data_IF_982948548268
#
_entry.id   IF_982948548268
#
_cell.length_a   1.000
_cell.length_b   1.000
_cell.length_c   1.000
_cell.angle_alpha   90.00
_cell.angle_beta   90.00
_cell.angle_gamma   90.00
#
_symmetry.space_group_name_H-M   'P 1'
#
loop_
_entity.id
_entity.type
_entity.pdbx_description
1 polymer ?
#
# COMPACT_ATOMS: atom_id res chain seq x y z
N UNK A 1 -4.32 -11.76 -14.72
CA UNK A 1 -3.87 -11.03 -15.66
C UNK A 1 -2.81 -11.49 -16.33
N UNK A 2 -2.45 -11.91 -17.32
CA UNK A 2 -1.56 -12.62 -18.16
C UNK A 2 -0.59 -11.63 -18.63
N UNK A 3 0.66 -12.32 -18.01
CA UNK A 3 1.84 -11.84 -18.34
C UNK A 3 2.36 -12.27 -19.65
N UNK A 4 3.23 -11.05 -19.90
CA UNK A 4 3.91 -11.48 -21.44
C UNK A 4 4.77 -12.94 -20.82
N UNK A 5 5.34 -13.57 -21.74
CA UNK A 5 6.51 -14.75 -21.02
C UNK A 5 7.85 -14.00 -20.89
N UNK A 6 8.66 -14.63 -20.27
CA UNK A 6 10.32 -13.93 -19.44
C UNK A 6 10.94 -13.59 -20.08
N UNK A 7 10.96 -12.77 -21.44
CA UNK A 7 11.75 -12.81 -22.24
C UNK A 7 12.67 -11.71 -22.30
N UNK A 8 14.15 -12.21 -22.73
CA UNK A 8 15.12 -10.94 -22.81
C UNK A 8 15.27 -9.42 -23.99
N UNK A 9 14.10 -8.73 -24.08
CA UNK A 9 13.71 -7.54 -25.17
C UNK A 9 14.97 -7.04 -24.89
N UNK A 10 15.86 -6.67 -24.14
CA UNK A 10 17.43 -5.66 -24.22
C UNK A 10 17.88 -6.68 -25.35
N UNK A 11 17.71 -8.17 -25.49
CA UNK A 11 18.66 -8.74 -25.98
C UNK A 11 18.04 -9.04 -27.57
N UNK A 12 16.77 -8.61 -27.87
CA UNK A 12 16.25 -8.65 -28.97
C UNK A 12 16.72 -7.36 -30.19
N UNK A 13 16.69 -7.70 -31.26
CA UNK A 13 16.28 -6.48 -32.28
C UNK A 13 15.23 -6.22 -32.58
N UNK A 14 15.02 -4.54 -32.38
CA UNK A 14 13.72 -3.94 -32.57
C UNK A 14 13.08 -4.37 -33.52
N UNK A 15 13.46 -4.86 -34.51
CA UNK A 15 12.06 -5.79 -35.49
C UNK A 15 11.74 -7.01 -35.09
N UNK A 16 12.47 -7.98 -34.06
CA UNK A 16 11.86 -9.20 -33.69
C UNK A 16 11.07 -8.79 -32.52
N UNK A 17 11.36 -7.57 -31.58
CA UNK A 17 10.28 -6.86 -30.31
C UNK A 17 8.95 -6.84 -31.32
N UNK A 18 9.13 -5.80 -32.33
CA UNK A 18 8.17 -5.38 -33.06
C UNK A 18 7.13 -6.48 -33.46
N UNK A 19 7.32 -7.54 -33.87
CA UNK A 19 7.15 -8.74 -34.29
C UNK A 19 6.93 -9.70 -33.67
N UNK A 20 7.41 -9.84 -32.49
CA UNK A 20 6.86 -10.23 -30.94
C UNK A 20 5.37 -9.82 -30.57
N UNK A 21 5.41 -8.64 -30.35
CA UNK A 21 4.74 -7.82 -29.83
C UNK A 21 3.01 -7.62 -30.97
N UNK A 22 3.23 -7.95 -32.37
CA UNK A 22 2.48 -8.00 -33.29
C UNK A 22 1.98 -6.74 -33.45
N UNK A 23 2.93 -5.52 -33.42
CA UNK A 23 2.61 -4.16 -33.34
C UNK A 23 3.01 -3.13 -34.70
N UNK A 24 3.19 -1.98 -35.50
CA UNK A 24 3.65 -1.47 -36.38
C UNK A 24 4.60 -0.27 -35.51
N UNK A 25 5.14 0.16 -35.92
CA UNK A 25 5.73 1.11 -35.47
C UNK A 25 5.71 2.44 -36.35
N UNK A 26 5.10 2.56 -37.47
CA UNK A 26 4.98 3.58 -38.04
C UNK A 26 3.38 4.20 -38.00
N UNK A 27 2.53 2.92 -37.33
CA UNK A 27 0.61 3.07 -37.51
C UNK A 27 0.32 2.63 -36.22
N UNK A 28 1.19 2.29 -35.19
CA UNK A 28 0.75 1.78 -33.91
C UNK A 28 0.05 0.45 -33.92
N UNK A 29 -0.87 0.26 -32.66
CA UNK A 29 -1.57 -0.68 -32.42
C UNK A 29 -2.76 0.37 -33.03
N UNK A 30 -3.48 -0.83 -33.34
CA UNK A 30 -5.46 -0.39 -33.96
C UNK A 30 -6.02 0.18 -32.62
N UNK A 31 -6.91 0.39 -32.30
CA UNK A 31 -7.71 0.81 -30.96
C UNK A 31 -8.47 -0.22 -30.84
N UNK A 32 -8.80 -1.03 -31.51
CA UNK A 32 -9.77 -1.81 -31.25
C UNK A 32 -8.90 -3.10 -30.33
N UNK A 33 -7.44 -3.31 -31.27
CA UNK A 33 -7.12 -4.37 -30.34
C UNK A 33 -6.18 -3.57 -28.94
N UNK A 34 -5.68 -2.36 -28.91
CA UNK A 34 -5.71 -1.85 -27.67
C UNK A 34 -6.57 -2.04 -26.46
N UNK A 35 -8.03 -1.91 -27.07
CA UNK A 35 -9.02 -2.63 -26.35
C UNK A 35 -8.87 -3.68 -25.67
N UNK A 36 -8.88 -4.58 -26.60
CA UNK A 36 -8.56 -5.86 -26.51
C UNK A 36 -7.14 -6.35 -25.29
N UNK A 37 -6.49 -6.22 -25.48
CA UNK A 37 -5.11 -6.27 -24.69
C UNK A 37 -5.58 -5.70 -23.38
N UNK A 38 -6.04 -4.32 -23.23
CA UNK A 38 -6.54 -4.21 -21.96
C UNK A 38 -6.98 -4.74 -20.86
N UNK A 39 -8.12 -5.61 -21.62
CA UNK A 39 -9.12 -6.27 -20.75
C UNK A 39 -8.23 -7.80 -20.48
N UNK A 40 -6.94 -8.10 -21.45
CA UNK A 40 -5.97 -9.55 -20.90
C UNK A 40 -4.94 -8.79 -20.32
N UNK A 41 -4.39 -7.73 -20.03
CA UNK A 41 -3.07 -7.15 -19.63
C UNK A 41 -3.05 -6.25 -18.51
N UNK A 42 -4.69 -5.91 -18.50
CA UNK A 42 -5.13 -4.83 -17.51
C UNK A 42 -4.18 -3.78 -17.80
N UNK A 43 -4.82 -2.69 -16.68
CA UNK A 43 -4.75 -1.25 -16.70
C UNK A 43 -3.05 -0.94 -16.12
N UNK A 44 -2.09 0.19 -17.20
CA UNK A 44 -1.12 -0.10 -16.26
C UNK A 44 -0.76 1.07 -15.36
N UNK A 45 -1.42 -0.09 -14.15
CA UNK A 45 -1.90 0.72 -12.59
C UNK A 45 -0.42 -0.51 -11.96
N UNK A 46 0.05 0.07 -10.62
CA UNK A 46 0.71 -0.82 -10.04
C UNK A 46 -0.71 -1.43 -8.90
N UNK A 47 -0.59 -2.75 -8.80
CA UNK A 47 -1.63 -3.35 -7.96
C UNK A 47 -1.23 -2.91 -6.47
N UNK A 48 -2.31 -1.86 -5.80
CA UNK A 48 -2.69 -1.25 -4.38
C UNK A 48 -2.95 -2.96 -3.86
N UNK A 49 -2.52 -2.99 -2.75
CA UNK A 49 -3.32 -4.44 -1.70
C UNK A 49 -4.29 -3.77 -1.55
N UNK A 50 -5.37 -4.48 -1.71
CA UNK A 50 -6.70 -4.41 -1.37
C UNK A 50 -6.71 -4.01 0.14
N UNK A 51 -7.01 -3.02 0.25
CA UNK A 51 -7.37 -2.12 1.63
C UNK A 51 -8.49 -3.27 2.07
N UNK A 52 -7.99 -3.70 3.78
CA UNK A 52 -8.65 -4.33 4.50
C UNK A 52 -10.56 -3.35 4.31
N UNK A 53 -11.37 -4.29 3.93
CA UNK A 53 -12.87 -4.40 4.00
C UNK A 53 -13.26 -3.03 5.15
N UNK A 54 -13.83 -2.10 5.07
CA UNK A 54 -14.71 -1.23 5.97
C UNK A 54 -15.35 -2.10 7.64
N UNK A 55 -15.44 -3.32 7.30
CA UNK A 55 -16.33 -4.14 8.05
C UNK A 55 -15.06 -4.59 8.38
N UNK A 56 -14.19 -5.59 7.86
CA UNK A 56 -12.96 -6.11 8.77
C UNK A 56 -12.22 -5.06 9.57
N UNK A 57 -11.77 -4.00 9.15
CA UNK A 57 -11.63 -3.15 9.84
C UNK A 57 -12.11 -2.45 11.39
N UNK A 58 -13.52 -2.47 11.50
CA UNK A 58 -14.45 -2.19 12.19
C UNK A 58 -14.36 -3.44 13.16
N UNK A 59 -14.48 -5.04 12.58
CA UNK A 59 -14.13 -5.75 13.64
C UNK A 59 -12.60 -6.23 14.64
N UNK A 60 -11.64 -5.41 13.16
CA UNK A 60 -10.32 -5.79 13.75
C UNK A 60 -10.38 -4.75 15.21
N UNK A 61 -11.04 -3.90 15.58
CA UNK A 61 -11.61 -3.03 16.70
C UNK A 61 -11.53 -3.92 18.06
N UNK A 62 -12.52 -4.85 17.77
CA UNK A 62 -12.46 -5.78 19.02
C UNK A 62 -11.36 -6.46 19.07
N UNK A 63 -10.44 -6.87 18.37
CA UNK A 63 -9.43 -8.09 18.50
C UNK A 63 -8.17 -7.25 19.50
N UNK A 64 -8.63 -6.25 20.62
CA UNK A 64 -7.82 -6.10 21.73
C UNK A 64 -8.24 -6.83 22.33
N UNK A 65 -7.03 -7.51 23.75
CA UNK A 65 -7.19 -8.63 24.63
C UNK A 65 -8.00 -7.90 25.70
N UNK A 66 -7.65 -6.54 25.75
CA UNK A 66 -9.34 -5.88 26.88
C UNK A 66 -10.26 -6.10 26.97
N UNK A 67 -10.68 -5.41 25.17
CA UNK A 67 -12.17 -5.90 24.92
C UNK A 67 -12.95 -7.32 25.21
N UNK A 68 -11.99 -8.61 25.03
CA UNK A 68 -12.89 -9.52 24.76
C UNK A 68 -12.79 -9.47 26.97
N UNK A 69 -12.18 -9.29 27.29
CA UNK A 69 -12.12 -9.19 28.93
C UNK A 69 -13.78 -8.39 29.30
N UNK A 70 -13.29 -7.34 28.59
CA UNK A 70 -15.04 -6.33 28.85
C UNK A 70 -16.39 -7.09 28.45
N UNK A 71 -16.16 -7.57 26.89
CA UNK A 71 -17.23 -8.40 26.46
C UNK A 71 -17.25 -9.94 27.02
N UNK A 72 -16.25 -10.17 28.02
CA UNK A 72 -16.76 -11.64 29.00
C UNK A 72 -17.47 -11.28 30.22
N UNK A 73 -16.66 -9.59 30.90
CA UNK A 73 -17.59 -9.55 31.81
C UNK A 73 -19.34 -8.66 31.70
N UNK A 74 -19.41 -7.76 30.35
CA UNK A 74 -20.93 -8.00 30.25
C UNK A 74 -21.61 -9.14 29.72
N UNK A 75 -21.26 -10.58 29.00
CA UNK A 75 -22.14 -11.00 29.15
C UNK A 75 -22.01 -12.23 30.35
N UNK A 76 -21.10 -11.96 31.57
CA UNK A 76 -21.11 -12.52 32.69
C UNK A 76 -22.78 -12.08 33.40
N UNK A 77 -22.58 -10.41 33.54
CA UNK A 77 -23.17 -9.32 33.73
C UNK A 77 -24.62 -9.52 33.20
N UNK A 78 -24.74 -9.70 32.40
CA UNK A 78 -26.17 -9.75 31.54
C UNK A 78 -27.04 -11.32 32.20
N UNK A 79 -26.29 -12.50 32.37
CA UNK A 79 -26.70 -13.71 32.77
C UNK A 79 -26.60 -13.41 34.49
N UNK A 80 -26.32 -12.84 34.90
CA UNK A 80 -26.64 -12.02 36.11
C UNK A 80 -28.14 -11.66 36.18
N UNK A 81 -28.51 -11.55 34.85
CA UNK A 81 -29.94 -10.24 35.21
C UNK A 81 -29.61 -8.43 35.62
N UNK A 82 -28.10 -8.12 35.91
CA UNK A 82 -27.91 -6.73 36.20
C UNK A 82 -27.54 -5.92 34.29
N UNK A 83 -29.05 -6.02 33.82
CA UNK A 83 -29.09 -5.60 32.49
C UNK A 83 -28.93 -4.25 32.35
N UNK A 84 -28.71 -3.21 33.64
CA UNK A 84 -28.46 -1.98 33.14
C UNK A 84 -26.82 -2.37 33.35
N UNK A 85 -26.34 -2.66 34.33
CA UNK A 85 -24.94 -2.77 34.01
C UNK A 85 -24.02 -3.43 33.26
N UNK A 86 -24.97 -4.22 32.61
CA UNK A 86 -24.07 -5.13 30.90
C UNK A 86 -24.42 -4.46 29.91
N UNK A 87 -25.55 -3.34 30.10
CA UNK A 87 -25.78 -2.42 28.82
C UNK A 87 -24.62 -1.17 28.75
N UNK A 88 -24.18 -0.63 29.96
CA UNK A 88 -23.42 0.31 30.10
C UNK A 88 -21.85 -0.48 29.62
N UNK A 89 -21.47 -1.28 29.97
CA UNK A 89 -20.46 -2.20 29.86
C UNK A 89 -20.34 -2.23 28.19
N UNK A 90 -21.25 -3.03 27.62
CA UNK A 90 -21.59 -3.04 26.30
C UNK A 90 -21.85 -1.75 25.56
N UNK A 91 -22.06 -0.95 25.74
CA UNK A 91 -22.03 0.66 25.30
C UNK A 91 -21.08 1.60 25.27
N UNK A 92 -20.34 1.16 26.05
CA UNK A 92 -18.41 1.71 26.27
C UNK A 92 -17.52 1.16 25.13
N UNK A 93 -17.67 -0.36 25.18
CA UNK A 93 -17.26 -1.10 24.09
C UNK A 93 -17.26 -0.68 22.47
N UNK A 94 -19.06 -0.72 22.46
CA UNK A 94 -19.58 -0.20 21.09
C UNK A 94 -19.00 1.75 20.99
N UNK A 95 -19.19 2.47 21.84
CA UNK A 95 -18.29 3.46 21.24
C UNK A 95 -16.98 3.37 21.17
N UNK A 96 -16.09 3.03 21.99
CA UNK A 96 -14.93 2.52 22.22
C UNK A 96 -14.21 2.38 20.35
N UNK A 97 -15.52 1.16 19.99
CA UNK A 97 -15.31 0.24 18.43
C UNK A 97 -15.80 1.57 17.23
N UNK A 98 -16.40 2.36 17.68
CA UNK A 98 -17.01 3.00 16.26
C UNK A 98 -15.81 4.42 16.41
N UNK A 99 -15.25 5.26 17.96
CA UNK A 99 -14.69 5.80 17.76
C UNK A 99 -13.44 5.55 16.88
N UNK A 100 -12.60 4.18 17.44
CA UNK A 100 -11.57 3.74 16.79
C UNK A 100 -11.49 3.05 15.00
N UNK A 101 -12.82 2.97 15.00
CA UNK A 101 -13.04 3.22 13.37
C UNK A 101 -13.10 3.95 12.62
N UNK A 102 -13.14 5.56 13.09
CA UNK A 102 -13.52 6.76 12.50
C UNK A 102 -12.14 7.02 12.64
N UNK A 103 -11.25 6.63 13.68
CA UNK A 103 -9.60 7.19 13.72
C UNK A 103 -8.97 6.68 12.46
N UNK A 104 -8.95 5.19 12.54
CA UNK A 104 -8.79 4.32 11.84
C UNK A 104 -9.07 4.77 10.34
N UNK A 105 -10.32 4.98 9.84
CA UNK A 105 -10.76 5.35 8.51
C UNK A 105 -10.24 6.55 7.94
N UNK A 106 -9.83 7.94 8.69
CA UNK A 106 -9.60 9.08 9.04
C UNK A 106 -8.08 9.06 8.18
N UNK A 107 -7.36 7.82 9.06
CA UNK A 107 -5.78 8.30 8.71
C UNK A 107 -5.58 7.33 7.45
N UNK A 108 -6.52 6.39 7.18
CA UNK A 108 -6.15 5.84 5.64
C UNK A 108 -6.75 6.51 3.94
N UNK A 109 -8.16 7.21 4.87
CA UNK A 109 -8.56 8.24 3.57
C UNK A 109 -7.77 9.36 3.72
N UNK A 110 -6.66 10.16 4.16
CA UNK A 110 -5.36 10.79 4.06
C UNK A 110 -4.35 10.46 3.31
N UNK A 111 -3.77 9.26 3.47
CA UNK A 111 -3.01 8.33 2.68
C UNK A 111 -3.63 8.48 0.89
N UNK A 112 -4.70 7.75 1.35
CA UNK A 112 -5.27 7.74 -0.25
C UNK A 112 -5.44 8.50 -0.98
N UNK A 113 -5.89 10.22 -0.29
CA UNK A 113 -5.77 11.30 -1.02
C UNK A 113 -4.56 11.78 -1.84
N UNK A 114 -3.45 11.79 -1.67
CA UNK A 114 -2.36 11.83 -1.45
C UNK A 114 -1.75 10.75 -2.60
N UNK A 115 -2.28 10.12 -2.74
CA UNK A 115 -2.05 9.12 -4.47
C UNK A 115 -2.41 8.94 -5.52
N UNK A 116 -3.61 9.97 -5.13
CA UNK A 116 -4.71 10.23 -6.27
C UNK A 116 -4.15 11.53 -7.43
N UNK A 117 -2.99 12.22 -7.23
CA UNK A 117 -2.72 13.48 -7.64
C UNK A 117 -1.78 13.30 -8.70
N UNK A 118 -1.64 12.06 -9.06
CA UNK A 118 -0.56 12.22 -10.05
C UNK A 118 -1.02 11.26 -11.24
N UNK A 119 -1.67 12.09 -12.16
CA UNK A 119 -2.06 11.47 -13.33
C UNK A 119 -0.74 11.45 -14.10
N UNK A 120 -0.20 10.64 -14.60
CA UNK A 120 0.43 10.28 -15.74
C UNK A 120 0.04 10.88 -17.51
N UNK A 121 0.36 11.63 -18.20
CA UNK A 121 -0.51 11.24 -19.58
C UNK A 121 0.68 10.75 -20.53
N UNK A 122 0.51 9.92 -21.51
CA UNK A 122 1.26 9.55 -22.45
C UNK A 122 1.66 10.19 -23.49
N UNK A 123 2.01 10.26 -25.05
CA UNK A 123 2.42 10.53 -25.94
C UNK A 123 2.47 9.24 -27.09
N UNK A 124 1.49 8.96 -27.28
CA UNK A 124 1.17 7.64 -28.65
C UNK A 124 1.02 7.84 -29.50
N UNK A 125 1.44 6.32 -30.33
CA UNK A 125 1.17 6.42 -31.75
C UNK A 125 -0.07 5.31 -32.38
N UNK A 126 -1.32 5.61 -31.94
CA UNK A 126 -2.37 4.63 -32.48
C UNK A 126 -3.30 4.68 -33.75
N UNK A 127 -3.32 4.03 -34.59
CA UNK A 127 -4.39 4.19 -35.89
C UNK A 127 -3.68 5.00 -36.94
N UNK A 128 -1.74 5.40 -36.85
CA UNK A 128 -1.19 6.49 -37.70
C UNK A 128 -1.54 7.86 -37.30
N UNK A 129 -1.88 7.89 -36.01
CA UNK A 129 -1.66 9.22 -35.34
C UNK A 129 -1.28 9.17 -34.19
N UNK A 130 -0.87 10.77 -33.60
CA UNK A 130 -0.32 10.96 -32.50
C UNK A 130 -1.51 10.98 -31.55
N UNK A 131 -1.54 10.53 -30.45
CA UNK A 131 -2.26 10.90 -29.30
C UNK A 131 -1.78 10.56 -28.17
N UNK A 132 -2.66 11.84 -27.42
CA UNK A 132 -2.02 11.79 -25.44
C UNK A 132 -3.23 11.42 -24.76
N UNK A 133 -2.73 10.58 -24.05
CA UNK A 133 -3.74 9.20 -23.51
C UNK A 133 -3.16 9.37 -21.91
N UNK A 134 -4.08 8.99 -21.25
CA UNK A 134 -3.82 8.78 -19.22
C UNK A 134 -2.94 7.34 -20.09
N UNK A 135 -1.64 7.51 -19.13
CA UNK A 135 -1.03 6.18 -18.99
C UNK A 135 -1.35 5.09 -18.11
N UNK A 136 -2.52 5.34 -17.32
CA UNK A 136 -3.05 3.82 -17.39
C UNK A 136 -3.77 3.12 -18.10
N UNK A 137 -4.23 3.64 -19.52
CA UNK A 137 -4.49 2.68 -20.53
C UNK A 137 -3.58 2.39 -21.52
N UNK A 138 -2.15 2.58 -21.26
CA UNK A 138 -1.15 1.67 -21.72
C UNK A 138 -1.24 0.10 -21.86
N UNK A 139 -0.90 -0.18 -22.98
CA UNK A 139 -0.93 -1.56 -22.93
C UNK A 139 0.63 -2.23 -23.73
N UNK A 140 0.80 -3.61 -23.27
CA UNK A 140 2.71 -4.30 -24.41
C UNK A 140 1.77 -4.13 -25.97
N UNK A 141 2.92 -3.59 -26.44
CA UNK A 141 2.87 -3.21 -28.04
C UNK A 141 2.59 -1.72 -28.09
N UNK A 142 2.11 -1.00 -27.20
CA UNK A 142 2.00 0.26 -27.66
C UNK A 142 2.83 0.98 -28.02
N UNK A 143 3.24 2.29 -28.92
CA UNK A 143 4.24 2.61 -29.44
C UNK A 143 4.17 4.15 -28.93
N UNK A 144 5.24 4.58 -27.61
CA UNK A 144 5.55 5.49 -27.39
C UNK A 144 6.37 6.56 -28.08
N UNK A 145 5.97 7.59 -27.52
CA UNK A 145 6.62 8.88 -28.01
C UNK A 145 7.27 9.67 -26.93
N UNK A 146 8.96 9.69 -27.09
CA UNK A 146 9.44 10.30 -25.38
C UNK A 146 10.13 11.57 -25.92
N UNK A 147 10.20 12.51 -24.77
CA UNK A 147 10.65 13.96 -25.33
C UNK A 147 11.17 14.54 -23.53
N UNK A 148 12.40 15.32 -23.85
CA UNK A 148 12.64 16.00 -22.67
C UNK A 148 11.37 16.41 -22.28
N UNK A 149 11.88 16.14 -20.56
CA UNK A 149 10.78 16.53 -19.55
C UNK A 149 9.52 15.49 -19.50
N UNK A 150 9.33 14.61 -20.15
CA UNK A 150 8.46 13.44 -19.96
C UNK A 150 9.24 12.48 -19.39
N UNK A 151 8.26 12.04 -18.13
CA UNK A 151 8.07 10.69 -17.48
C UNK A 151 8.09 9.64 -18.21
N UNK A 152 8.69 8.36 -18.34
CA UNK A 152 8.42 7.28 -19.26
C UNK A 152 7.44 6.57 -18.70
N UNK A 153 6.46 6.34 -19.04
CA UNK A 153 5.37 5.62 -18.52
C UNK A 153 4.76 4.33 -18.21
N UNK A 154 5.91 3.62 -18.80
CA UNK A 154 5.66 2.00 -19.02
C UNK A 154 7.41 1.57 -19.39
N UNK A 155 8.05 0.53 -18.89
CA UNK A 155 8.98 0.04 -19.66
C UNK A 155 8.86 -0.06 -21.30
N UNK A 156 9.77 0.46 -22.25
CA UNK A 156 9.94 0.84 -23.02
C UNK A 156 11.14 -0.05 -23.42
N UNK A 157 10.94 -1.00 -24.66
CA UNK A 157 11.88 -1.01 -25.62
C UNK A 157 11.79 -0.19 -26.67
N UNK A 158 13.10 0.86 -26.51
CA UNK A 158 13.66 1.96 -27.27
C UNK A 158 13.65 1.15 -28.92
N UNK A 159 13.50 2.05 -29.77
CA UNK A 159 13.44 1.67 -31.28
C UNK A 159 14.53 2.85 -32.58
N UNK A 160 13.74 4.38 -32.16
CA UNK A 160 13.98 4.96 -32.67
C UNK A 160 14.67 5.98 -31.40
N UNK A 161 16.37 6.55 -31.19
CA UNK A 161 16.96 6.99 -30.37
C UNK A 161 17.51 8.58 -31.46
N UNK A 162 17.21 10.24 -30.39
CA UNK A 162 18.27 11.36 -30.74
C UNK A 162 18.16 11.73 -29.75
N UNK A 163 19.75 11.54 -29.19
CA UNK A 163 20.50 12.08 -28.41
C UNK A 163 19.75 11.42 -26.87
N UNK A 164 19.22 10.42 -26.89
CA UNK A 164 18.27 10.30 -25.55
C UNK A 164 19.11 10.09 -23.85
N UNK A 165 18.84 11.35 -23.01
CA UNK A 165 19.19 10.82 -21.92
C UNK A 165 18.10 10.66 -20.73
N UNK A 166 18.55 9.98 -19.57
CA UNK A 166 17.44 9.59 -19.24
C UNK A 166 18.03 9.60 -17.45
N UNK A 167 17.25 9.87 -16.57
CA UNK A 167 17.56 10.26 -15.08
C UNK A 167 17.02 8.86 -14.90
N UNK A 168 18.06 7.79 -14.25
CA UNK A 168 17.46 6.56 -14.02
C UNK A 168 17.67 6.24 -12.58
N UNK A 169 17.85 7.17 -11.80
CA UNK A 169 17.97 7.89 -10.00
C UNK A 169 17.15 6.77 -9.50
N UNK A 170 15.71 6.61 -9.88
CA UNK A 170 14.82 6.05 -9.04
C UNK A 170 14.57 4.73 -8.74
N UNK A 171 15.50 4.56 -9.76
CA UNK A 171 15.98 2.98 -10.35
C UNK A 171 17.05 2.47 -9.67
N UNK A 172 18.11 2.77 -10.03
CA UNK A 172 19.89 2.44 -9.43
C UNK A 172 20.48 3.35 -8.56
N UNK A 173 20.06 4.36 -8.23
CA UNK A 173 20.41 5.28 -7.19
C UNK A 173 21.75 6.34 -7.67
N UNK A 174 21.99 6.07 -9.01
CA UNK A 174 23.03 6.80 -9.60
C UNK A 174 22.04 8.01 -9.99
N UNK A 175 22.76 9.60 -10.22
CA UNK A 175 22.11 10.55 -10.26
C UNK A 175 22.30 10.85 -11.35
N UNK A 176 23.61 10.51 -12.40
CA UNK A 176 23.82 10.82 -13.43
C UNK A 176 22.98 10.03 -14.49
N UNK A 177 22.52 10.74 -15.52
CA UNK A 177 21.72 10.72 -16.87
C UNK A 177 22.30 9.86 -17.51
N UNK A 178 21.68 8.72 -17.83
CA UNK A 178 22.00 7.16 -18.66
C UNK A 178 21.56 7.65 -20.42
N UNK A 179 23.25 7.65 -21.59
CA UNK A 179 22.74 7.83 -22.19
C UNK A 179 22.12 6.66 -23.22
N UNK A 180 20.89 6.52 -24.01
CA UNK A 180 20.29 5.54 -24.53
C UNK A 180 20.71 5.47 -25.53
N UNK A 181 20.30 4.47 -26.15
CA UNK A 181 20.64 3.91 -27.49
C UNK A 181 19.58 2.95 -28.06
N UNK A 182 18.83 2.62 -29.46
CA UNK A 182 18.27 1.71 -30.11
C UNK A 182 18.65 0.29 -30.27
N UNK A 183 19.98 -0.18 -30.61
CA UNK A 183 20.44 -1.27 -30.63
C UNK A 183 20.48 -2.75 -29.38
N UNK A 184 20.16 -3.64 -29.99
CA UNK A 184 20.43 -4.53 -28.78
C UNK A 184 21.63 -4.62 -27.90
N UNK A 185 21.80 -4.90 -26.27
CA UNK A 185 23.03 -5.33 -25.99
C UNK A 185 22.67 -6.90 -25.60
N UNK A 186 23.69 -7.75 -24.97
CA UNK A 186 24.07 -9.07 -24.28
C UNK A 186 22.83 -9.35 -23.47
N UNK A 187 22.63 -10.54 -23.65
CA UNK A 187 21.48 -10.79 -23.11
C UNK A 187 21.75 -11.18 -21.43
N UNK A 188 23.06 -11.24 -20.82
CA UNK A 188 23.48 -11.43 -19.59
C UNK A 188 23.96 -10.16 -18.87
N UNK A 189 23.46 -8.78 -19.79
CA UNK A 189 23.45 -7.39 -19.14
C UNK A 189 22.70 -6.96 -18.02
N UNK A 190 23.78 -6.71 -16.90
CA UNK A 190 22.76 -6.00 -16.00
C UNK A 190 21.65 -5.15 -16.19
N UNK A 191 20.99 -4.92 -15.27
CA UNK A 191 19.58 -4.06 -15.78
C UNK A 191 20.06 -2.55 -16.02
N UNK A 192 21.41 -1.66 -15.20
CA UNK A 192 21.50 -0.61 -15.16
C UNK A 192 22.23 -0.32 -16.73
N UNK A 193 22.53 -1.66 -17.14
CA UNK A 193 23.39 -1.14 -18.39
C UNK A 193 22.55 -1.55 -19.79
N UNK A 194 21.37 -1.56 -19.37
CA UNK A 194 20.27 -2.32 -20.53
C UNK A 194 19.68 -0.53 -21.16
N UNK A 195 21.04 -0.04 -21.81
CA UNK A 195 20.70 0.98 -22.37
C UNK A 195 19.86 1.44 -23.71
N UNK A 196 19.19 0.17 -23.72
CA UNK A 196 18.62 -0.15 -25.27
C UNK A 196 17.39 0.04 -24.70
N UNK A 197 16.42 0.13 -23.32
CA UNK A 197 14.85 -0.27 -22.37
C UNK A 197 14.95 1.24 -21.69
N UNK A 198 13.66 1.82 -22.01
CA UNK A 198 13.24 2.72 -20.89
C UNK A 198 12.52 2.57 -20.04
N UNK A 199 12.58 3.01 -18.27
CA UNK A 199 11.89 1.85 -17.07
C UNK A 199 11.41 2.99 -17.09
N UNK A 200 9.86 2.43 -16.51
CA UNK A 200 8.68 2.94 -16.07
C UNK A 200 9.04 4.49 -14.80
N UNK A 201 7.99 5.12 -14.80
CA UNK A 201 8.82 6.50 -13.80
C UNK A 201 10.10 7.03 -13.64
N UNK A 202 11.02 6.74 -14.74
CA UNK A 202 11.98 7.60 -14.81
C UNK A 202 11.97 8.74 -15.40
N UNK A 203 13.01 9.77 -15.64
CA UNK A 203 12.52 11.14 -16.22
C UNK A 203 13.30 11.14 -17.34
N UNK A 204 12.75 11.85 -18.76
CA UNK A 204 13.73 11.82 -19.95
C UNK A 204 14.53 13.24 -19.46
N UNK A 205 16.12 13.35 -19.47
CA UNK A 205 16.63 14.88 -19.44
C UNK A 205 16.56 15.50 -20.59
N UNK A 206 16.68 14.69 -21.78
CA UNK A 206 17.33 15.36 -22.79
C UNK A 206 16.86 14.31 -24.08
N UNK A 207 16.98 14.99 -25.33
CA UNK A 207 16.67 14.38 -26.86
C UNK A 207 14.95 13.83 -26.79
N UNK A 208 14.98 12.97 -27.86
CA UNK A 208 13.92 12.08 -28.18
C UNK A 208 13.93 10.83 -28.15
N UNK A 209 12.88 9.97 -28.47
CA UNK A 209 12.75 8.53 -28.70
C UNK A 209 11.28 8.42 -29.10
N UNK A 210 11.45 6.78 -29.37
CA UNK A 210 10.28 6.31 -30.12
C UNK A 210 10.55 4.71 -29.54
N UNK A 211 9.54 4.34 -28.33
CA UNK A 211 9.92 2.76 -27.99
C UNK A 211 8.50 2.36 -28.12
N UNK A 212 8.67 1.25 -27.64
CA UNK A 212 7.31 -0.13 -27.65
C UNK A 212 7.02 -0.78 -26.16
N UNK A 213 6.17 -0.72 -25.51
CA UNK A 213 5.73 -1.19 -24.75
C UNK A 213 6.42 -2.15 -24.33
N UNK A 214 6.68 -3.34 -23.31
CA UNK A 214 7.00 -4.68 -23.08
C UNK A 214 6.55 -4.94 -22.26
N UNK A 215 6.55 -3.79 -20.94
CA UNK A 215 5.92 -4.30 -19.76
C UNK A 215 5.13 -3.08 -18.99
N UNK A 216 4.22 -3.39 -18.14
CA UNK A 216 2.85 -2.68 -17.81
C UNK A 216 2.69 -2.55 -16.31
N UNK A 217 2.78 -1.78 -15.76
CA UNK A 217 1.86 -1.91 -13.92
C UNK A 217 2.99 -3.24 -13.10
N UNK A 218 2.58 -4.19 -12.84
CA UNK A 218 3.09 -4.19 -11.96
C UNK A 218 4.18 -5.51 -12.83
N UNK A 219 4.21 -6.36 -13.79
CA UNK A 219 5.05 -6.43 -14.76
C UNK A 219 6.47 -5.30 -15.24
N UNK A 220 6.20 -4.06 -14.93
CA UNK A 220 7.42 -3.28 -14.81
C UNK A 220 8.74 -3.66 -13.97
N UNK A 221 10.06 -3.12 -14.49
CA UNK A 221 10.84 -3.43 -13.07
C UNK A 221 10.84 -2.77 -11.65
N UNK A 222 10.06 -1.28 -12.06
CA UNK A 222 9.99 -0.58 -10.94
C UNK A 222 8.39 -1.35 -10.24
N UNK A 223 7.76 -2.08 -11.24
CA UNK A 223 6.33 -2.77 -10.66
C UNK A 223 7.17 -3.44 -9.18
N UNK A 224 7.92 -4.97 -10.17
CA UNK A 224 8.89 -5.97 -9.51
C UNK A 224 8.84 -5.56 -7.89
N UNK A 225 10.04 -4.10 -8.11
CA UNK A 225 10.37 -3.30 -6.99
C UNK A 225 9.40 -3.13 -5.97
N UNK A 226 8.30 -2.51 -6.45
CA UNK A 226 7.31 -2.02 -5.35
C UNK A 226 6.24 -3.63 -5.05
N UNK A 227 6.24 -4.60 -6.03
CA UNK A 227 5.68 -5.97 -4.99
C UNK A 227 7.35 -6.19 -4.07
N UNK A 228 8.30 -6.34 -4.25
CA UNK A 228 9.11 -7.17 -3.46
C UNK A 228 8.79 -6.50 -2.23
N UNK A 229 9.40 -4.69 -2.22
CA UNK A 229 9.08 -3.93 -0.93
C UNK A 229 7.76 -4.40 -0.38
N UNK A 230 6.49 -4.86 -1.08
CA UNK A 230 5.22 -5.09 -0.48
C UNK A 230 5.07 -5.91 -0.08
N UNK A 231 5.45 -7.10 -0.20
CA UNK A 231 5.56 -8.24 0.38
C UNK A 231 6.74 -8.60 1.17
N UNK A 232 7.12 -7.62 1.90
CA UNK A 232 8.31 -7.58 3.03
C UNK A 232 7.97 -7.64 3.95
N UNK A 233 7.11 -8.18 4.57
CA UNK A 233 6.82 -8.48 5.89
C UNK A 233 6.45 -7.15 6.77
N UNK A 234 5.45 -6.78 6.91
CA UNK A 234 5.20 -5.67 8.18
C UNK A 234 5.83 -5.74 9.61
N UNK A 235 6.98 -5.41 9.69
CA UNK A 235 7.24 -4.99 11.06
C UNK A 235 7.03 -4.28 12.07
N UNK A 236 6.19 -4.82 12.76
CA UNK A 236 5.84 -3.51 14.09
C UNK A 236 6.92 -2.65 13.59
N UNK A 237 6.84 -1.47 14.67
CA UNK A 237 8.01 -0.86 14.96
C UNK A 237 8.10 -0.96 16.33
N UNK A 238 9.24 -0.62 16.52
CA UNK A 238 10.00 -0.41 17.62
C UNK A 238 8.72 0.02 19.04
N UNK A 239 8.49 0.84 18.84
CA UNK A 239 7.41 1.95 19.23
C UNK A 239 5.99 1.28 19.60
N UNK A 240 5.26 0.32 18.51
CA UNK A 240 4.10 0.12 19.13
C UNK A 240 4.54 -1.60 19.48
N UNK A 241 5.43 -2.51 19.73
CA UNK A 241 5.90 -3.16 20.53
C UNK A 241 6.21 -3.10 21.88
N UNK A 242 6.48 -2.05 21.91
CA UNK A 242 7.01 -1.34 23.61
C UNK A 242 5.59 -1.14 23.97
N UNK A 243 4.31 -0.28 23.42
CA UNK A 243 3.03 -0.03 24.01
C UNK A 243 2.29 -1.30 23.76
N UNK A 244 2.88 -2.21 23.13
CA UNK A 244 2.15 -3.75 23.74
C UNK A 244 2.24 -4.38 24.26
N UNK A 245 3.92 -4.14 24.63
CA UNK A 245 4.11 -5.17 25.84
C UNK A 245 3.55 -4.20 27.06
N UNK A 246 3.81 -3.06 26.82
CA UNK A 246 3.34 -1.85 27.82
C UNK A 246 1.54 -2.48 28.26
N UNK A 247 0.66 -2.53 27.09
CA UNK A 247 -0.69 -2.65 27.33
C UNK A 247 -0.49 -3.98 27.91
N UNK A 248 0.10 -5.34 27.92
CA UNK A 248 -0.15 -6.58 28.38
C UNK A 248 0.68 -6.24 29.96
N UNK A 249 1.71 -5.60 30.46
CA UNK A 249 1.64 -5.56 31.69
C UNK A 249 0.73 -4.94 32.79
N UNK A 250 -0.12 -3.91 32.00
CA UNK A 250 -1.06 -3.24 32.56
C UNK A 250 -2.66 -4.06 32.53
N UNK A 251 -2.28 -4.77 31.73
CA UNK A 251 -3.57 -5.89 31.55
C UNK A 251 -3.30 -6.85 32.77
N UNK A 252 -2.19 -7.64 32.61
CA UNK A 252 -1.84 -8.69 33.94
C UNK A 252 -2.22 -7.92 35.34
N UNK A 253 -1.58 -6.65 35.46
CA UNK A 253 -1.95 -5.71 36.87
C UNK A 253 -3.16 -5.39 37.05
N UNK A 254 -3.92 -5.20 35.95
CA UNK A 254 -5.66 -5.02 36.39
C UNK A 254 -6.09 -6.25 37.04
N UNK A 255 -6.02 -7.25 36.03
CA UNK A 255 -6.24 -8.34 36.41
C UNK A 255 -6.07 -9.28 38.02
N UNK A 256 -4.82 -8.85 37.78
CA UNK A 256 -4.38 -9.23 39.35
C UNK A 256 -5.17 -7.86 40.47
N UNK A 257 -5.37 -7.12 40.44
CA UNK A 257 -6.23 -6.10 41.20
C UNK A 257 -7.47 -6.30 41.41
N UNK A 258 -8.27 -6.94 40.21
CA UNK A 258 -9.51 -7.40 40.27
C UNK A 258 -9.60 -8.75 41.15
N UNK A 259 -8.60 -9.83 40.79
CA UNK A 259 -8.64 -10.86 41.68
C UNK A 259 -8.35 -10.48 43.01
N UNK A 260 -7.30 -9.64 43.41
CA UNK A 260 -7.41 -9.33 44.66
C UNK A 260 -8.91 -8.83 45.22
N UNK A 261 -9.44 -8.00 44.72
CA UNK A 261 -10.81 -7.15 45.35
C UNK A 261 -11.81 -8.26 45.81
N UNK A 262 -12.02 -9.16 44.06
CA UNK A 262 -12.92 -10.34 44.62
C UNK A 262 -12.29 -11.20 46.44
N UNK A 263 -11.10 -11.70 46.43
CA UNK A 263 -10.68 -12.19 47.16
C UNK A 263 -11.25 -11.67 48.77
N UNK A 264 -10.78 -9.68 48.57
CA UNK A 264 -10.96 -9.00 49.86
C UNK A 264 -12.29 -8.91 50.14
N UNK A 265 -13.17 -9.04 49.01
CA UNK A 265 -15.02 -9.14 48.98
C UNK A 265 -15.19 -10.11 49.26
N UNK A 266 -14.94 -11.43 49.29
CA UNK A 266 -15.48 -13.11 50.00
C UNK A 266 -15.17 -12.81 51.45
N UNK A 267 -13.84 -12.05 51.94
CA UNK A 267 -13.30 -12.32 53.35
C UNK A 267 -14.10 -11.58 53.60
N UNK A 268 -15.14 -10.36 53.32
CA UNK A 268 -15.80 -9.38 53.90
C UNK A 268 -17.03 -10.03 54.02
N UNK A 269 -17.59 -11.01 53.27
CA UNK A 269 -18.74 -11.76 53.14
C UNK A 269 -19.72 -10.92 51.85
N UNK A 270 -19.12 -10.41 51.21
CA UNK A 270 -20.20 -9.76 50.34
C UNK A 270 -20.81 -10.51 49.14
N UNK A 271 -21.85 -9.79 48.55
CA UNK A 271 -22.32 -10.91 47.63
C UNK A 271 -21.82 -10.67 46.38
N UNK A 272 -21.52 -12.48 45.81
CA UNK A 272 -20.27 -12.77 44.48
C UNK A 272 -20.82 -11.30 43.72
N UNK A 273 -22.20 -11.40 43.21
CA UNK A 273 -22.91 -9.80 42.23
C UNK A 273 -22.34 -8.50 42.84
N UNK A 274 -22.26 -8.02 43.69
CA UNK A 274 -21.19 -7.17 44.15
C UNK A 274 -20.00 -7.00 43.76
N UNK A 275 -19.44 -8.03 44.62
CA UNK A 275 -18.18 -8.02 44.31
C UNK A 275 -17.60 -8.01 43.07
N UNK A 276 -18.36 -9.05 42.00
CA UNK A 276 -17.81 -9.01 40.82
C UNK A 276 -18.33 -7.72 39.77
N UNK A 277 -18.96 -7.37 40.20
CA UNK A 277 -19.26 -5.80 39.59
C UNK A 277 -18.38 -4.58 40.20
N UNK A 278 -17.64 -4.61 41.29
CA UNK A 278 -16.40 -3.83 41.93
C UNK A 278 -15.49 -4.09 41.22
N UNK A 279 -15.01 -4.99 40.76
CA UNK A 279 -13.71 -6.19 39.89
C UNK A 279 -13.84 -5.17 38.48
N UNK A 280 -14.99 -5.25 38.05
CA UNK A 280 -15.43 -5.11 36.37
C UNK A 280 -15.24 -3.17 36.54
N UNK A 281 -16.15 -2.79 37.22
CA UNK A 281 -15.89 -1.50 37.50
C UNK A 281 -14.09 -0.62 37.83
N UNK A 282 -13.54 -1.68 38.68
CA UNK A 282 -11.87 -1.13 38.54
C UNK A 282 -11.20 -1.35 37.23
N UNK A 283 -11.62 -3.06 36.79
CA UNK A 283 -11.03 -3.17 35.50
C UNK A 283 -11.37 -2.19 34.00
N UNK A 284 -12.67 -1.38 33.98
CA UNK A 284 -12.86 -0.80 32.92
C UNK A 284 -12.70 0.68 33.38
N UNK A 285 -12.62 1.06 34.85
CA UNK A 285 -11.78 2.38 35.24
C UNK A 285 -10.30 2.74 34.83
N UNK A 286 -9.60 1.71 34.97
CA UNK A 286 -7.86 1.47 34.58
C UNK A 286 -7.79 1.52 33.15
N UNK A 287 -8.68 1.32 32.17
CA UNK A 287 -8.49 1.47 30.59
C UNK A 287 -7.62 2.56 30.42
N UNK A 288 -6.67 2.83 29.85
CA UNK A 288 -5.87 3.76 29.29
C UNK A 288 -6.39 4.40 27.93
N UNK A 289 -7.74 4.60 28.26
CA UNK A 289 -8.21 5.08 26.60
C UNK A 289 -7.34 6.37 25.90
N UNK A 290 -6.76 7.09 27.29
CA UNK A 290 -5.89 8.09 26.65
C UNK A 290 -4.53 7.95 26.03
N UNK A 291 -4.43 6.92 25.96
CA UNK A 291 -2.92 6.61 25.62
C UNK A 291 -2.10 7.17 23.84
N UNK A 292 -3.47 6.07 23.19
CA UNK A 292 -2.66 6.08 21.50
C UNK A 292 -3.08 8.00 21.71
N UNK A 293 -3.98 8.78 21.96
CA UNK A 293 -4.15 10.30 21.75
C UNK A 293 -3.02 10.94 22.64
N UNK A 294 -2.44 10.50 23.65
CA UNK A 294 -1.17 10.91 24.23
C UNK A 294 0.32 10.77 23.46
N UNK A 295 0.18 9.88 22.94
CA UNK A 295 1.49 9.08 22.12
C UNK A 295 1.44 10.10 21.08
N UNK A 296 0.26 10.08 20.16
CA UNK A 296 0.29 11.11 19.50
C UNK A 296 0.80 12.37 18.87
N UNK A 297 -0.01 12.99 19.79
CA UNK A 297 0.37 14.57 20.56
C UNK A 297 2.29 14.42 21.05
N UNK A 298 2.27 13.58 21.60
CA UNK A 298 4.03 13.22 21.91
C UNK A 298 4.68 12.92 20.74
N UNK A 299 4.29 12.54 19.59
CA UNK A 299 5.41 12.50 18.46
C UNK A 299 5.12 13.75 17.39
N UNK A 300 3.99 13.83 17.73
CA UNK A 300 3.83 15.66 16.83
C UNK A 300 4.94 16.92 17.04
N UNK A 301 4.92 16.89 18.35
CA UNK A 301 5.62 17.53 19.42
C UNK A 301 6.95 17.29 18.72
N UNK A 302 7.42 16.03 18.96
CA UNK A 302 8.60 15.26 18.72
C UNK A 302 9.22 15.52 17.68
N UNK A 303 8.04 15.03 16.23
CA UNK A 303 8.90 15.47 15.06
C UNK A 303 8.94 17.18 14.91
N UNK A 304 8.16 18.14 15.45
CA UNK A 304 8.17 19.62 15.29
C UNK A 304 9.69 20.06 15.90
N UNK A 305 10.25 19.72 17.44
CA UNK A 305 11.43 19.72 17.64
C UNK A 305 12.69 19.21 16.80
N UNK A 306 12.56 18.63 15.77
CA UNK A 306 13.38 18.40 14.66
C UNK A 306 13.70 18.70 13.53
N UNK A 307 12.69 19.92 13.32
CA UNK A 307 12.68 20.37 12.65
C UNK A 307 13.15 22.04 12.65
#
# INVERSE_FOLDING_TARGET
MQELPQQAWHALPAQEVIKNLETDPQVGLQQEEATSRLDKFGRNLFTQKEGQSNLVLFLLQFHQPLIYILLAAAAITFFLKEYIDSSVIFGVVLVNAIIGYFQESKAKQAINALSKELKTEALVLRNGSKARMDAEELVPGDVVLLKSGDRVPADLRLLEVKNLKVDESALTGESLAVDKQAQQVDADTVLGDRVCLAFATTNVTFGTATGVVIATGDATEVGKISESIASAVDLETPLTKQISNFSQILLYAILALSVVCIIIGLVRGQSFTEIFMAAVALAVGAIPEGLPAAITIMLSLGVSNMA
#
